data_IF_679545150941
#
_entry.id   IF_679545150941
#
_cell.length_a   1.000
_cell.length_b   1.000
_cell.length_c   1.000
_cell.angle_alpha   90.00
_cell.angle_beta   90.00
_cell.angle_gamma   90.00
#
_symmetry.space_group_name_H-M   'P 1'
#
loop_
_entity.id
_entity.type
_entity.pdbx_description
1 polymer ?
#
# COMPACT_ATOMS: atom_id res chain seq x y z
N UNK A 1 7.14 -18.68 -1.28
CA UNK A 1 7.42 -18.91 -0.24
C UNK A 1 8.87 -19.39 -0.19
N UNK A 2 9.69 -18.59 1.66
CA UNK A 2 11.35 -18.50 0.84
C UNK A 2 11.57 -19.67 1.41
N UNK A 3 10.89 -20.51 2.51
CA UNK A 3 11.67 -21.87 3.61
C UNK A 3 12.70 -22.88 3.11
N UNK A 4 12.19 -23.17 0.94
CA UNK A 4 13.01 -24.05 0.47
C UNK A 4 14.63 -23.14 0.31
N UNK A 5 14.74 -21.56 0.23
CA UNK A 5 15.75 -21.10 -0.19
C UNK A 5 16.86 -20.93 1.24
N UNK A 6 15.93 -21.01 2.16
CA UNK A 6 16.38 -20.68 3.79
C UNK A 6 17.52 -21.99 3.79
N UNK A 7 16.75 -23.36 3.59
CA UNK A 7 17.46 -24.86 3.77
C UNK A 7 18.54 -24.89 2.77
N UNK A 8 18.46 -24.17 1.80
CA UNK A 8 19.62 -25.03 -0.11
C UNK A 8 20.66 -24.12 1.01
N UNK A 9 20.83 -22.38 1.59
CA UNK A 9 21.53 -21.96 2.01
C UNK A 9 22.05 -22.30 3.20
N UNK A 10 21.04 -23.11 3.90
CA UNK A 10 21.98 -23.34 5.35
C UNK A 10 22.57 -24.60 5.03
N UNK A 11 22.01 -25.52 4.03
CA UNK A 11 23.47 -26.64 3.54
C UNK A 11 24.54 -26.45 3.00
N UNK A 12 24.66 -25.05 2.03
CA UNK A 12 25.35 -24.34 1.44
C UNK A 12 26.31 -23.72 2.00
N UNK A 13 26.22 -23.87 3.45
CA UNK A 13 26.94 -22.69 4.48
C UNK A 13 26.93 -21.60 4.18
N UNK A 14 25.43 -20.44 2.98
CA UNK A 14 25.81 -19.67 2.95
C UNK A 14 24.71 -18.68 3.89
N UNK A 15 25.61 -17.75 4.20
CA UNK A 15 24.61 -16.62 5.10
C UNK A 15 23.38 -16.03 4.64
N UNK A 16 22.54 -16.28 5.73
CA UNK A 16 21.14 -15.64 5.51
C UNK A 16 20.72 -14.43 6.08
N UNK A 17 20.09 -13.98 4.78
CA UNK A 17 19.35 -12.51 6.11
C UNK A 17 18.45 -12.90 5.65
N UNK A 18 17.25 -12.34 6.97
CA UNK A 18 16.06 -12.07 6.69
C UNK A 18 15.23 -10.70 6.78
N UNK A 19 14.07 -10.21 6.11
CA UNK A 19 13.70 -9.06 6.86
C UNK A 19 12.25 -9.31 6.49
N UNK A 20 11.67 -8.92 7.67
CA UNK A 20 10.14 -9.20 7.67
C UNK A 20 9.43 -7.67 7.79
N UNK A 21 8.80 -7.47 6.46
CA UNK A 21 8.21 -6.40 6.57
C UNK A 21 6.62 -6.42 7.02
N UNK A 22 5.99 -7.53 7.59
CA UNK A 22 4.91 -7.67 8.32
C UNK A 22 5.09 -7.43 9.85
N UNK A 23 4.00 -7.26 10.56
CA UNK A 23 3.81 -6.71 12.25
C UNK A 23 3.50 -8.16 12.80
N UNK A 24 3.18 -9.02 12.19
CA UNK A 24 3.19 -10.53 12.37
C UNK A 24 3.93 -11.33 11.60
N UNK A 25 5.05 -11.93 11.99
CA UNK A 25 6.03 -12.70 11.13
C UNK A 25 5.39 -13.84 10.62
N UNK A 26 5.83 -14.11 9.68
CA UNK A 26 5.40 -15.51 8.84
C UNK A 26 6.14 -16.27 9.04
N UNK A 27 5.91 -17.72 9.35
CA UNK A 27 6.66 -18.91 9.58
C UNK A 27 7.31 -19.07 9.00
N UNK A 28 7.58 -18.87 7.53
CA UNK A 28 9.05 -19.04 6.97
C UNK A 28 9.86 -17.95 7.61
N UNK A 29 10.00 -17.10 7.79
CA UNK A 29 10.79 -15.58 8.42
C UNK A 29 11.14 -16.16 10.13
N UNK A 30 9.88 -16.97 10.46
CA UNK A 30 10.42 -17.66 12.19
C UNK A 30 11.11 -18.45 12.16
N UNK A 31 11.16 -19.39 10.37
CA UNK A 31 12.10 -20.44 10.77
C UNK A 31 13.54 -20.08 10.32
N UNK A 32 13.03 -19.31 9.27
CA UNK A 32 14.86 -18.74 9.14
C UNK A 32 15.44 -18.20 10.01
N UNK A 33 15.05 -17.17 10.41
CA UNK A 33 15.36 -16.33 11.97
C UNK A 33 16.27 -16.99 12.73
N UNK A 34 16.01 -18.40 12.92
CA UNK A 34 16.78 -19.18 13.53
C UNK A 34 18.15 -19.46 12.63
N UNK A 35 18.65 -19.23 11.75
CA UNK A 35 19.89 -19.73 10.84
C UNK A 35 20.29 -18.54 10.15
N UNK A 36 19.49 -17.19 10.53
CA UNK A 36 19.93 -15.94 9.68
C UNK A 36 20.98 -15.58 10.82
N UNK A 37 22.20 -15.01 9.89
CA UNK A 37 22.99 -13.97 9.98
C UNK A 37 22.21 -12.45 10.48
N UNK A 38 21.78 -12.24 10.07
CA UNK A 38 20.72 -10.64 10.43
C UNK A 38 19.10 -11.23 10.00
N UNK A 39 18.61 -10.37 11.11
CA UNK A 39 17.09 -10.16 11.06
C UNK A 39 17.00 -9.01 11.69
N UNK A 40 16.50 -8.32 10.57
CA UNK A 40 15.36 -6.97 9.89
C UNK A 40 14.60 -7.15 9.97
N UNK A 41 13.62 -6.11 10.33
CA UNK A 41 12.16 -5.56 11.05
C UNK A 41 11.61 -4.65 10.96
N UNK A 42 10.73 -4.59 10.00
CA UNK A 42 9.82 -3.29 9.92
C UNK A 42 8.82 -2.32 11.10
N UNK A 43 8.43 -3.79 12.03
CA UNK A 43 7.77 -3.18 13.27
C UNK A 43 8.96 -2.85 14.35
N UNK A 44 8.68 -2.28 15.53
CA UNK A 44 9.96 -2.17 16.74
C UNK A 44 9.58 -3.30 17.37
N UNK A 45 8.15 -3.91 17.59
CA UNK A 45 7.58 -5.14 18.48
C UNK A 45 7.73 -6.69 17.93
N UNK A 46 8.53 -6.92 16.96
CA UNK A 46 8.47 -7.65 16.12
C UNK A 46 9.06 -9.14 17.02
N UNK A 47 8.07 -10.34 17.45
CA UNK A 47 9.18 -11.28 18.04
C UNK A 47 9.87 -12.04 17.25
N UNK A 48 10.84 -12.29 16.36
CA UNK A 48 11.81 -12.74 15.54
C UNK A 48 12.85 -12.34 16.70
N UNK A 49 13.23 -13.73 16.47
CA UNK A 49 14.90 -14.17 17.29
C UNK A 49 16.24 -12.55 16.61
N UNK A 50 16.78 -11.52 17.42
CA UNK A 50 17.93 -11.10 16.89
C UNK A 50 17.67 -10.18 15.74
N UNK A 51 16.45 -10.03 16.14
CA UNK A 51 15.23 -8.78 15.47
C UNK A 51 16.03 -7.26 15.40
N UNK A 52 16.45 -6.66 14.44
CA UNK A 52 16.87 -5.14 14.55
C UNK A 52 16.05 -4.60 13.77
N UNK A 53 15.51 -3.98 14.38
CA UNK A 53 13.97 -2.82 13.42
C UNK A 53 14.87 -1.88 12.66
N UNK A 54 14.51 -1.76 11.26
CA UNK A 54 14.81 -0.61 10.21
C UNK A 54 14.11 -0.29 9.16
N UNK A 55 13.42 -0.32 10.07
CA UNK A 55 11.50 -0.07 9.00
C UNK A 55 11.97 -1.18 7.71
N UNK A 56 10.84 -0.37 6.38
CA UNK A 56 10.42 -0.67 5.44
C UNK A 56 11.40 -0.20 3.85
N UNK A 57 12.72 -0.97 3.38
CA UNK A 57 13.26 -0.38 2.57
C UNK A 57 12.40 0.09 1.45
N UNK A 58 12.26 1.40 1.25
CA UNK A 58 11.64 2.14 -0.22
C UNK A 58 11.98 2.01 -1.41
N UNK A 59 12.04 2.31 -2.17
CA UNK A 59 12.50 2.62 -3.79
C UNK A 59 13.14 4.19 -3.51
N UNK A 60 14.08 4.28 -3.72
CA UNK A 60 14.84 5.97 -3.48
C UNK A 60 13.78 6.83 -4.47
N UNK A 61 13.01 6.61 -5.17
CA UNK A 61 11.98 7.61 -6.28
C UNK A 61 10.72 7.98 -5.16
N UNK A 62 10.73 7.30 -4.00
CA UNK A 62 9.32 7.50 -3.11
C UNK A 62 9.71 7.64 -2.09
N UNK A 63 11.35 7.50 -1.58
CA UNK A 63 12.03 8.16 -0.40
C UNK A 63 12.18 9.29 -0.22
N UNK A 64 12.46 9.86 -1.51
CA UNK A 64 12.95 11.24 -1.31
C UNK A 64 12.00 11.74 -2.71
N UNK A 65 11.10 11.85 -2.52
CA UNK A 65 9.75 12.33 -3.38
C UNK A 65 9.58 13.54 -3.05
N UNK A 66 9.75 14.92 -3.62
CA UNK A 66 8.74 15.92 -2.77
C UNK A 66 7.56 15.49 -3.91
N UNK A 67 6.59 16.05 -3.57
CA UNK A 67 5.36 15.71 -3.82
C UNK A 67 4.80 17.08 -4.31
N UNK A 68 5.17 18.19 -3.60
CA UNK A 68 4.56 19.65 -3.73
C UNK A 68 5.24 19.36 -5.62
N UNK A 69 6.46 19.79 -5.44
CA UNK A 69 7.35 20.03 -6.41
C UNK A 69 6.98 19.45 -8.25
N UNK A 70 6.41 17.88 -7.68
CA UNK A 70 6.29 17.15 -9.18
C UNK A 70 4.79 17.15 -9.25
N UNK A 71 4.34 17.56 -8.00
CA UNK A 71 2.29 17.37 -8.71
C UNK A 71 1.92 17.92 -10.00
N UNK A 72 2.66 19.34 -10.44
CA UNK A 72 1.97 19.48 -12.18
C UNK A 72 2.13 18.90 -12.63
N UNK A 73 3.19 17.87 -13.17
CA UNK A 73 4.03 17.35 -14.03
C UNK A 73 2.98 15.99 -13.62
N UNK A 74 2.68 15.35 -12.35
CA UNK A 74 1.85 14.11 -12.04
C UNK A 74 0.52 14.24 -12.71
N UNK A 75 -0.28 15.31 -12.34
CA UNK A 75 -1.22 15.58 -12.89
C UNK A 75 -1.66 16.48 -14.14
N UNK A 76 -0.61 16.61 -14.53
CA UNK A 76 -0.63 16.87 -16.36
C UNK A 76 -0.44 15.27 -17.29
N UNK A 77 0.20 14.49 -16.26
CA UNK A 77 0.83 13.18 -17.10
C UNK A 77 -0.48 12.29 -16.98
N UNK A 78 -1.70 12.64 -15.72
CA UNK A 78 -2.51 11.43 -15.88
C UNK A 78 -3.54 12.38 -16.45
N UNK A 79 -3.75 13.79 -16.67
CA UNK A 79 -4.74 14.55 -17.23
C UNK A 79 -5.79 14.78 -16.17
N UNK A 80 -5.03 14.95 -15.41
CA UNK A 80 -5.68 15.16 -13.86
C UNK A 80 -5.88 16.96 -13.78
N UNK A 81 -7.27 17.77 -13.45
CA UNK A 81 -6.91 18.95 -13.25
C UNK A 81 -6.19 19.43 -12.17
N UNK A 82 -5.62 20.92 -12.41
CA UNK A 82 -4.65 21.66 -11.36
C UNK A 82 -5.11 21.79 -10.08
N UNK A 83 -6.39 22.39 -10.17
CA UNK A 83 -6.57 22.91 -9.22
C UNK A 83 -7.96 21.82 -8.25
N UNK A 84 -8.07 20.65 -8.98
CA UNK A 84 -9.41 20.08 -8.12
C UNK A 84 -8.75 19.02 -7.24
N UNK A 85 -9.05 18.77 -5.96
CA UNK A 85 -8.86 17.77 -5.42
C UNK A 85 -8.64 16.33 -5.88
N UNK A 86 -7.97 15.27 -5.55
CA UNK A 86 -7.56 14.32 -6.25
C UNK A 86 -7.31 12.67 -5.36
N UNK A 87 -8.35 11.91 -5.66
CA UNK A 87 -8.19 10.86 -4.54
C UNK A 87 -7.65 9.91 -5.61
N UNK A 88 -6.46 9.49 -4.99
CA UNK A 88 -5.92 7.61 -5.59
C UNK A 88 -6.73 6.91 -4.89
N UNK A 89 -6.97 5.69 -5.76
CA UNK A 89 -7.76 4.47 -5.69
C UNK A 89 -6.85 3.06 -5.59
N UNK A 90 -6.41 2.45 -4.84
CA UNK A 90 -5.84 1.11 -5.10
C UNK A 90 -5.97 0.00 -3.98
N UNK A 91 -5.94 -1.30 -4.43
CA UNK A 91 -6.34 -2.55 -3.92
C UNK A 91 -4.76 -2.98 -3.58
N UNK A 92 -3.72 -2.21 -4.34
CA UNK A 92 -2.67 -3.05 -4.18
C UNK A 92 -2.57 -3.74 -5.53
N UNK A 93 -1.23 -4.59 -5.54
CA UNK A 93 -0.59 -4.99 -6.70
C UNK A 93 -1.78 -5.96 -7.17
N UNK A 94 -2.61 -6.56 -6.46
CA UNK A 94 -3.54 -7.78 -7.68
C UNK A 94 -4.85 -7.08 -8.15
N UNK A 95 -5.16 -5.65 -7.43
CA UNK A 95 -6.36 -5.22 -7.00
C UNK A 95 -7.16 -5.69 -5.94
N UNK A 96 -8.33 -4.72 -5.78
CA UNK A 96 -9.79 -5.39 -4.98
C UNK A 96 -10.47 -5.06 -5.58
N UNK A 97 -11.08 -6.32 -7.09
CA UNK A 97 -12.85 -6.18 -7.42
C UNK A 97 -13.96 -5.51 -6.28
N UNK A 98 -13.61 -6.32 -4.88
CA UNK A 98 -14.77 -5.22 -4.42
C UNK A 98 -14.47 -3.65 -3.91
N UNK A 99 -13.36 -3.65 -3.87
CA UNK A 99 -12.94 -2.06 -4.10
C UNK A 99 -13.31 -1.34 -5.14
N UNK A 100 -13.18 -1.62 -5.96
CA UNK A 100 -13.22 -1.07 -7.63
C UNK A 100 -14.97 -1.17 -7.68
N UNK A 101 -15.47 -2.38 -7.43
CA UNK A 101 -17.22 -2.08 -7.28
C UNK A 101 -17.63 -0.92 -6.41
N UNK A 102 -17.38 -1.04 -5.95
CA UNK A 102 -17.41 0.46 -4.55
C UNK A 102 -17.11 1.60 -4.92
N UNK A 103 -15.62 1.63 -5.55
CA UNK A 103 -15.39 3.06 -5.72
C UNK A 103 -16.16 3.81 -6.92
N UNK A 104 -16.37 2.78 -8.01
CA UNK A 104 -17.45 2.74 -9.40
C UNK A 104 -18.72 3.29 -9.34
N UNK A 105 -19.72 2.76 -7.89
CA UNK A 105 -20.93 3.03 -7.32
C UNK A 105 -21.30 4.39 -6.92
N UNK A 106 -19.81 4.88 -5.86
CA UNK A 106 -19.23 6.46 -5.66
C UNK A 106 -19.12 7.26 -6.28
N UNK A 107 -18.38 7.19 -7.81
CA UNK A 107 -18.01 7.63 -8.48
C UNK A 107 -18.66 9.36 -9.07
N UNK A 108 -19.96 8.85 -9.24
CA UNK A 108 -20.65 10.27 -9.53
C UNK A 108 -21.00 10.87 -8.48
N UNK A 109 -20.96 10.30 -7.33
CA UNK A 109 -20.92 11.55 -5.78
C UNK A 109 -19.73 12.09 -5.87
N UNK A 110 -18.51 11.30 -6.07
CA UNK A 110 -17.22 12.32 -5.88
C UNK A 110 -16.89 13.39 -6.92
N UNK A 111 -17.59 12.75 -8.06
CA UNK A 111 -18.00 13.79 -9.43
C UNK A 111 -18.81 14.70 -9.01
N UNK A 112 -19.50 15.22 -8.21
CA UNK A 112 -20.59 16.25 -8.08
C UNK A 112 -19.88 17.09 -6.62
N UNK A 113 -19.03 16.08 -5.65
CA UNK A 113 -18.22 16.66 -4.62
C UNK A 113 -17.38 17.82 -5.38
N UNK A 114 -16.49 17.90 -6.65
CA UNK A 114 -15.87 18.29 -7.32
C UNK A 114 -14.26 17.35 -7.16
N UNK A 115 -14.11 16.38 -6.71
CA UNK A 115 -13.43 15.35 -7.08
C UNK A 115 -13.12 14.75 -7.97
N UNK A 116 -11.66 14.40 -8.27
CA UNK A 116 -11.25 13.99 -9.29
C UNK A 116 -10.85 12.44 -8.70
N UNK A 117 -10.53 11.52 -9.90
CA UNK A 117 -10.14 9.86 -9.17
C UNK A 117 -9.30 9.76 -10.06
N UNK A 118 -8.38 9.11 -9.32
CA UNK A 118 -7.31 8.06 -10.15
C UNK A 118 -7.03 6.60 -9.81
N UNK A 119 -7.80 6.00 -10.30
CA UNK A 119 -8.12 4.17 -9.77
C UNK A 119 -7.04 3.24 -10.28
N UNK A 120 -6.63 2.91 -9.61
CA UNK A 120 -5.35 1.54 -10.05
C UNK A 120 -6.43 0.11 -9.52
N UNK A 121 -6.87 0.03 -10.96
CA UNK A 121 -8.10 -1.59 -10.70
C UNK A 121 -7.59 -2.74 -10.09
N UNK A 122 -6.12 -2.81 -10.80
CA UNK A 122 -5.23 -3.95 -10.37
C UNK A 122 -5.51 -5.08 -12.10
N UNK A 123 -4.39 -5.42 -12.57
CA UNK A 123 -4.34 -5.87 -14.60
C UNK A 123 -5.01 -6.85 -14.52
N UNK A 124 -5.89 -7.46 -13.52
CA UNK A 124 -6.45 -8.74 -13.66
C UNK A 124 -8.20 -8.31 -13.62
N UNK A 125 -8.53 -7.07 -13.59
CA UNK A 125 -9.69 -6.43 -13.27
C UNK A 125 -9.81 -5.57 -14.49
N UNK A 126 -11.87 -5.83 -15.24
CA UNK A 126 -12.03 -5.08 -16.16
C UNK A 126 -11.78 -3.61 -15.62
N UNK A 127 -11.97 -2.46 -16.18
CA UNK A 127 -11.60 -1.13 -16.39
C UNK A 127 -13.09 -0.38 -16.05
N UNK A 128 -13.24 0.04 -14.72
CA UNK A 128 -15.00 0.61 -14.72
C UNK A 128 -15.19 1.59 -15.81
N UNK A 129 -16.60 1.79 -16.41
CA UNK A 129 -16.97 2.79 -16.98
C UNK A 129 -17.57 3.36 -16.04
N UNK A 130 -16.93 4.67 -16.08
CA UNK A 130 -17.63 6.41 -15.57
C UNK A 130 -17.76 7.34 -16.73
N UNK A 131 -19.24 7.90 -16.60
CA UNK A 131 -19.58 8.75 -17.76
C UNK A 131 -18.62 10.25 -17.02
N UNK A 132 -17.70 10.52 -17.91
CA UNK A 132 -16.91 11.83 -18.10
C UNK A 132 -17.79 12.96 -18.37
N UNK A 133 -18.99 13.29 -18.08
CA UNK A 133 -19.44 14.56 -18.66
C UNK A 133 -18.49 15.77 -18.78
N UNK A 134 -18.66 17.31 -19.85
CA UNK A 134 -18.21 18.11 -19.80
C UNK A 134 -18.79 19.13 -18.76
N UNK A 135 -17.59 19.57 -17.74
CA UNK A 135 -17.34 19.93 -16.99
C UNK A 135 -17.48 19.15 -15.18
N UNK A 136 -17.56 17.86 -15.29
CA UNK A 136 -17.71 16.91 -14.56
C UNK A 136 -15.75 17.12 -14.06
N UNK A 137 -15.47 16.72 -12.70
CA UNK A 137 -14.11 16.38 -12.35
C UNK A 137 -14.04 14.62 -13.18
N UNK A 138 -12.70 14.50 -13.46
CA UNK A 138 -11.97 13.24 -14.67
C UNK A 138 -12.24 12.15 -13.27
N UNK A 139 -12.85 10.89 -13.69
CA UNK A 139 -12.46 9.62 -13.25
C UNK A 139 -11.60 8.92 -14.44
N UNK A 140 -10.43 8.45 -14.09
CA UNK A 140 -9.30 7.91 -14.81
C UNK A 140 -9.05 6.22 -13.52
N UNK A 141 -9.56 5.59 -14.73
CA UNK A 141 -9.35 4.32 -13.98
C UNK A 141 -8.14 3.77 -15.51
N UNK A 142 -6.97 2.97 -14.51
CA UNK A 142 -6.05 2.56 -15.08
C UNK A 142 -5.54 1.01 -14.61
N UNK A 143 -5.18 -0.01 -15.20
CA UNK A 143 -5.07 -1.35 -15.20
C UNK A 143 -3.93 -1.12 -13.87
N UNK A 144 -3.02 -0.51 -14.46
CA UNK A 144 -1.73 -0.64 -13.09
C UNK A 144 -1.09 1.14 -13.17
N UNK A 145 -0.45 0.87 -12.20
CA UNK A 145 0.26 2.85 -12.06
C UNK A 145 2.31 1.59 -11.96
N UNK A 146 2.70 2.36 -13.02
CA UNK A 146 4.36 1.82 -13.18
C UNK A 146 4.86 3.12 -12.27
N UNK A 147 4.49 4.66 -12.60
CA UNK A 147 4.91 5.76 -12.09
C UNK A 147 3.78 5.67 -10.65
N UNK A 148 4.20 4.95 -9.76
CA UNK A 148 3.32 5.38 -8.20
C UNK A 148 3.85 6.67 -7.66
N UNK A 149 5.32 6.72 -8.08
CA UNK A 149 5.92 8.40 -7.46
C UNK A 149 4.78 9.20 -7.94
N UNK A 150 4.76 9.63 -9.08
CA UNK A 150 3.64 10.15 -10.06
C UNK A 150 2.01 10.37 -9.50
N UNK A 151 1.85 8.91 -8.91
CA UNK A 151 0.40 8.96 -8.38
C UNK A 151 0.49 9.50 -7.22
N UNK A 152 1.49 9.50 -6.05
CA UNK A 152 1.38 9.75 -4.90
C UNK A 152 1.62 11.45 -5.02
N UNK A 153 2.43 11.89 -5.72
CA UNK A 153 2.15 13.23 -5.84
C UNK A 153 0.99 13.66 -6.78
N UNK A 154 0.69 13.41 -7.73
CA UNK A 154 -0.75 13.56 -8.00
C UNK A 154 -1.85 13.82 -6.68
N UNK A 155 -2.13 12.75 -6.01
CA UNK A 155 -3.04 12.63 -5.33
C UNK A 155 -3.22 13.86 -4.21
N UNK A 156 -4.14 14.06 -3.41
CA UNK A 156 -4.62 14.79 -1.77
C UNK A 156 -4.89 13.61 -1.19
N UNK A 157 -5.29 12.48 -1.26
CA UNK A 157 -5.79 11.21 -0.55
C UNK A 157 -5.68 10.17 -1.20
N UNK A 158 -5.25 9.13 -0.44
CA UNK A 158 -5.51 7.38 -0.58
C UNK A 158 -6.57 6.46 -0.34
N UNK A 159 -7.71 6.05 -0.78
CA UNK A 159 -8.40 5.20 -0.54
C UNK A 159 -7.54 3.51 -1.52
N UNK A 160 -6.94 2.87 0.23
CA UNK A 160 -6.23 1.55 -0.41
C UNK A 160 -6.70 0.35 0.48
N UNK A 161 -6.55 -1.22 0.40
CA UNK A 161 -6.36 -1.55 1.80
C UNK A 161 -4.84 -1.53 2.47
N UNK A 162 -4.82 -1.65 3.59
CA UNK A 162 -3.63 -1.62 4.55
C UNK A 162 -2.26 -2.83 4.41
N UNK A 163 -2.08 -2.57 3.32
CA UNK A 163 -0.43 -3.38 2.94
C UNK A 163 0.24 -3.08 3.43
N UNK A 164 1.86 -3.50 4.10
CA UNK A 164 2.94 -3.20 4.92
C UNK A 164 3.56 -2.03 3.87
N UNK A 165 4.05 -2.23 2.61
CA UNK A 165 4.62 -1.32 2.08
C UNK A 165 3.73 0.01 1.23
N UNK A 166 2.42 -0.47 1.33
CA UNK A 166 1.93 0.75 0.75
C UNK A 166 1.68 1.65 1.95
N UNK A 167 1.67 1.23 3.34
CA UNK A 167 1.53 2.18 4.64
C UNK A 167 2.80 2.66 4.64
N UNK A 168 3.94 2.02 4.88
CA UNK A 168 5.26 2.51 4.45
C UNK A 168 5.83 3.99 3.85
N UNK A 169 5.25 3.54 2.36
CA UNK A 169 5.32 4.42 1.31
C UNK A 169 4.25 5.73 1.69
N UNK A 170 3.18 5.60 2.17
CA UNK A 170 2.05 6.35 2.41
C UNK A 170 3.07 7.63 3.37
N UNK A 171 3.06 7.07 4.56
CA UNK A 171 3.76 7.37 5.49
C UNK A 171 5.26 7.96 4.99
N UNK A 172 5.93 7.57 4.34
CA UNK A 172 7.42 8.45 3.88
C UNK A 172 7.06 9.83 3.18
N UNK A 173 5.91 9.60 2.09
CA UNK A 173 5.37 10.41 1.67
C UNK A 173 4.53 11.78 2.01
N UNK A 174 4.13 11.35 3.41
CA UNK A 174 3.14 12.32 3.91
C UNK A 174 1.45 12.40 3.28
N UNK A 175 1.04 11.61 2.45
CA UNK A 175 -0.14 11.30 1.57
C UNK A 175 -0.76 10.59 2.39
N UNK A 176 -2.21 11.37 3.14
CA UNK A 176 -3.33 10.70 4.13
C UNK A 176 -4.40 9.98 3.13
N UNK A 177 -4.35 8.77 3.76
CA UNK A 177 -4.63 7.63 3.57
C UNK A 177 -6.46 7.04 4.09
N UNK A 178 -7.28 6.78 3.43
CA UNK A 178 -8.43 5.63 4.23
C UNK A 178 -7.64 4.54 4.18
N UNK A 179 -7.76 3.09 4.66
CA UNK A 179 -7.73 1.98 4.98
C UNK A 179 -8.86 1.19 4.93
N UNK A 180 -9.21 0.55 3.78
CA UNK A 180 -10.07 -0.50 4.01
C UNK A 180 -9.80 -1.87 4.19
N UNK A 181 -10.21 -2.20 5.69
CA UNK A 181 -10.04 -3.80 5.84
C UNK A 181 -10.27 -4.94 5.25
N UNK A 182 -9.56 -5.62 4.66
CA UNK A 182 -9.91 -6.89 3.96
C UNK A 182 -10.19 -8.33 4.79
N UNK A 183 -10.88 -8.51 4.75
CA UNK A 183 -11.34 -10.16 5.30
C UNK A 183 -10.53 -11.14 4.76
N UNK A 184 -9.35 -11.56 5.48
CA UNK A 184 -8.56 -12.46 4.71
C UNK A 184 -9.07 -14.16 5.19
N UNK A 185 -9.08 -14.58 4.56
CA UNK A 185 -10.00 -16.14 4.47
C UNK A 185 -8.99 -16.97 5.60
N UNK A 186 -8.31 -16.67 6.24
CA UNK A 186 -7.31 -17.34 7.63
C UNK A 186 -7.84 -17.05 8.95
N UNK A 187 -8.90 -16.14 8.88
CA UNK A 187 -9.55 -16.43 10.00
C UNK A 187 -10.49 -17.19 10.72
N UNK A 188 -10.04 -18.88 10.66
CA UNK A 188 -10.99 -19.47 11.41
C UNK A 188 -9.79 -19.58 13.04
N UNK A 189 -10.06 -18.51 13.58
CA UNK A 189 -9.90 -18.83 15.13
C UNK A 189 -10.56 -17.10 15.68
N UNK A 190 -11.75 -17.37 16.08
CA UNK A 190 -12.35 -16.91 17.12
C UNK A 190 -12.42 -15.56 17.52
N UNK A 191 -11.35 -14.34 16.79
CA UNK A 191 -11.02 -13.13 17.33
C UNK A 191 -11.97 -11.95 16.40
N UNK A 192 -13.09 -11.11 17.03
CA UNK A 192 -13.65 -10.06 16.83
C UNK A 192 -13.49 -9.55 15.65
N UNK A 193 -13.89 -8.93 14.65
CA UNK A 193 -13.69 -8.00 13.57
C UNK A 193 -13.21 -6.33 13.78
N UNK A 194 -13.55 -6.24 15.07
CA UNK A 194 -12.86 -4.62 15.63
C UNK A 194 -11.98 -4.48 16.35
N UNK A 195 -10.70 -5.65 16.54
CA UNK A 195 -9.49 -5.28 17.07
C UNK A 195 -8.48 -5.54 16.08
N UNK A 196 -8.74 -5.75 14.41
CA UNK A 196 -7.93 -5.91 13.49
C UNK A 196 -7.54 -4.28 12.68
N UNK A 197 -8.79 -3.44 12.39
CA UNK A 197 -8.74 -2.26 11.61
C UNK A 197 -7.66 -0.97 12.87
N UNK A 198 -8.17 -1.34 13.75
CA UNK A 198 -7.16 -0.49 15.06
C UNK A 198 -5.67 -0.67 14.83
N UNK A 199 -5.05 -2.08 14.96
CA UNK A 199 -4.18 -2.88 15.19
C UNK A 199 -3.21 -2.37 13.48
N UNK A 200 -3.79 -2.24 12.68
CA UNK A 200 -3.36 -1.77 11.60
C UNK A 200 -3.00 -0.13 11.50
N UNK A 201 -3.94 0.57 12.06
CA UNK A 201 -3.51 1.60 12.05
C UNK A 201 -2.76 2.32 12.88
N UNK A 202 -2.86 1.28 14.39
CA UNK A 202 -2.19 1.47 15.50
C UNK A 202 -1.04 1.02 15.01
N UNK A 203 -0.29 0.10 14.56
CA UNK A 203 1.16 -0.30 14.51
C UNK A 203 2.10 0.84 13.63
N UNK A 204 0.93 1.81 12.85
CA UNK A 204 1.57 2.73 12.31
C UNK A 204 1.53 4.35 12.85
N UNK A 205 0.71 4.46 13.76
CA UNK A 205 0.44 5.69 14.03
C UNK A 205 1.66 5.92 15.61
N UNK A 206 2.44 6.30 15.08
CA UNK A 206 3.41 6.79 16.27
C UNK A 206 4.02 8.10 15.67
N UNK A 207 3.00 9.01 15.92
CA UNK A 207 4.08 10.73 15.96
C UNK A 207 5.05 10.60 16.82
N UNK A 208 5.83 11.68 16.65
CA UNK A 208 7.31 11.72 17.56
C UNK A 208 6.49 12.91 18.38
N UNK A 209 6.67 12.30 19.85
CA UNK A 209 6.33 13.36 20.62
C UNK A 209 7.75 14.52 20.42
#
# INVERSE_FOLDING_TARGET
>A
MALPGYLAAKRLGVPIVVHEANARPGLANKIGSRYAKYVAVSTPDSKLRNARYVGIPLRRSIATLDRAAVRPEARAAFGLDQNLPTLLVSGGSQGARRLNEVVQAVAPFLQRAGIQVLHAVGPKNELPHVDNMPGMPPYIPVSYLDRMDLAYAAADMMLCRAGAMTVAELSAVGLPAAYVPCRSATANSGSTPSRWSRRAADCWSTTPS
#
